data_IF_231577076736
#
_entry.id   IF_231577076736
#
_cell.length_a   1.000
_cell.length_b   1.000
_cell.length_c   1.000
_cell.angle_alpha   90.00
_cell.angle_beta   90.00
_cell.angle_gamma   90.00
#
_symmetry.space_group_name_H-M   'P 1'
#
loop_
_entity.id
_entity.type
_entity.pdbx_description
1 polymer ?
#
# COMPACT_ATOMS: atom_id res chain seq x y z
N UNK A 1 14.49 -16.86 -6.92
CA UNK A 1 15.40 -17.06 -8.29
C UNK A 1 14.19 -15.81 -8.43
N UNK A 2 14.30 -14.89 -9.58
CA UNK A 2 13.87 -13.59 -9.78
C UNK A 2 12.33 -14.05 -10.31
N UNK A 3 11.39 -13.50 -10.17
CA UNK A 3 9.70 -13.27 -10.90
C UNK A 3 10.07 -12.49 -12.37
N UNK A 4 10.71 -11.78 -12.43
CA UNK A 4 11.52 -10.97 -13.85
C UNK A 4 12.08 -10.30 -13.86
N UNK A 5 12.15 -9.40 -15.18
CA UNK A 5 12.87 -8.42 -15.29
C UNK A 5 12.37 -7.10 -15.79
N UNK A 6 12.30 -5.76 -15.25
CA UNK A 6 11.40 -5.19 -15.72
C UNK A 6 12.86 -3.55 -16.40
N UNK A 7 13.40 -3.32 -17.61
CA UNK A 7 14.25 -2.51 -17.84
C UNK A 7 15.19 -2.90 -17.55
N UNK A 8 15.77 -4.00 -17.56
CA UNK A 8 16.94 -4.31 -17.00
C UNK A 8 17.19 -4.68 -15.23
N UNK A 9 16.34 -4.50 -15.19
CA UNK A 9 15.93 -4.80 -13.11
C UNK A 9 15.46 -5.96 -12.68
N UNK A 10 16.01 -6.85 -11.95
CA UNK A 10 15.14 -7.76 -11.27
C UNK A 10 14.08 -7.49 -10.64
N UNK A 11 13.04 -7.68 -11.00
CA UNK A 11 11.97 -7.65 -10.15
C UNK A 11 11.50 -9.18 -9.13
N UNK A 12 11.20 -9.40 -8.12
CA UNK A 12 11.06 -10.37 -7.05
C UNK A 12 9.17 -9.80 -6.28
N UNK A 13 8.70 -10.89 -6.46
CA UNK A 13 7.30 -11.00 -5.76
C UNK A 13 7.72 -11.10 -4.38
N UNK A 14 6.66 -10.57 -3.66
CA UNK A 14 6.55 -10.77 -2.48
C UNK A 14 5.64 -12.03 -2.51
N UNK A 15 6.19 -12.78 -1.23
CA UNK A 15 5.51 -14.00 -0.50
C UNK A 15 3.86 -13.82 -0.90
N UNK A 16 2.92 -14.72 -0.94
CA UNK A 16 1.49 -14.57 -0.85
C UNK A 16 1.23 -13.36 -1.77
N UNK A 17 1.68 -12.79 -2.74
CA UNK A 17 1.33 -11.51 -3.02
C UNK A 17 0.02 -11.55 -3.84
N UNK A 18 0.34 -12.99 -5.03
CA UNK A 18 -1.29 -13.45 -5.52
C UNK A 18 -2.49 -13.55 -4.54
N UNK A 19 -2.56 -14.44 -3.61
CA UNK A 19 -3.64 -14.54 -2.83
C UNK A 19 -4.41 -13.02 -2.00
N UNK A 20 -2.96 -12.28 -1.79
CA UNK A 20 -3.18 -11.09 -0.82
C UNK A 20 -3.90 -10.22 -2.08
N UNK A 21 -3.31 -10.33 -3.39
CA UNK A 21 -4.04 -9.02 -4.14
C UNK A 21 -5.58 -9.41 -4.68
N UNK A 22 -5.93 -10.75 -4.53
CA UNK A 22 -7.40 -11.37 -4.57
C UNK A 22 -8.54 -11.03 -3.43
N UNK A 23 -7.51 -11.02 -2.02
CA UNK A 23 -8.40 -10.94 -1.17
C UNK A 23 -8.54 -9.19 -1.38
N UNK A 24 -7.78 -7.92 -1.74
CA UNK A 24 -7.38 -6.58 -1.61
C UNK A 24 -9.01 -6.79 -3.02
N UNK A 25 -9.15 -7.18 -3.83
CA UNK A 25 -9.98 -7.00 -5.13
C UNK A 25 -11.66 -7.93 -4.51
N UNK A 26 -11.54 -8.63 -3.53
CA UNK A 26 -12.81 -9.35 -2.81
C UNK A 26 -13.32 -7.90 -1.66
N UNK A 27 -12.90 -7.47 -0.95
CA UNK A 27 -12.62 -6.66 -0.27
C UNK A 27 -12.69 -4.63 -0.20
N UNK A 28 -11.89 -4.44 -1.18
CA UNK A 28 -11.99 -3.08 -1.65
C UNK A 28 -12.09 -2.74 -2.87
N UNK A 29 -11.91 -1.83 -3.46
CA UNK A 29 -11.94 -0.82 -4.62
C UNK A 29 -10.52 -0.39 -4.51
N UNK A 30 -9.73 -1.19 -5.34
CA UNK A 30 -8.37 -1.17 -5.40
C UNK A 30 -7.65 -0.44 -6.61
N UNK A 31 -6.70 0.69 -6.25
CA UNK A 31 -5.92 1.31 -7.46
C UNK A 31 -4.54 1.30 -6.91
N UNK A 32 -3.84 1.18 -8.23
CA UNK A 32 -2.52 1.10 -7.82
C UNK A 32 -1.60 2.63 -8.44
N UNK A 33 -0.68 3.53 -7.60
CA UNK A 33 -0.38 4.15 -7.65
C UNK A 33 1.29 4.20 -7.34
N UNK A 34 2.17 4.15 -8.59
CA UNK A 34 3.57 3.94 -8.24
C UNK A 34 3.77 5.61 -8.94
N UNK A 35 5.36 5.84 -8.08
CA UNK A 35 5.89 6.92 -8.41
C UNK A 35 7.23 6.35 -9.66
N UNK A 36 6.94 5.32 -10.51
CA UNK A 36 8.26 4.84 -11.30
C UNK A 36 7.27 5.43 -12.63
N UNK A 37 8.24 5.84 -13.56
CA UNK A 37 7.89 6.06 -14.87
C UNK A 37 6.94 4.89 -15.99
N UNK A 38 5.43 5.13 -16.56
CA UNK A 38 4.62 4.36 -16.90
C UNK A 38 5.23 2.86 -17.68
N UNK A 39 6.07 3.47 -18.31
CA UNK A 39 6.92 2.46 -19.07
C UNK A 39 7.25 0.62 -17.38
N UNK A 40 7.67 1.15 -16.88
CA UNK A 40 7.87 0.50 -15.43
C UNK A 40 7.20 0.03 -14.84
N UNK A 41 5.95 0.29 -14.88
CA UNK A 41 4.58 0.13 -14.33
C UNK A 41 3.81 -0.63 -14.99
N UNK A 42 3.55 -0.48 -16.42
CA UNK A 42 3.15 -1.20 -17.41
C UNK A 42 3.66 -3.11 -17.44
N UNK A 43 5.53 -3.17 -17.26
CA UNK A 43 5.87 -4.34 -17.07
C UNK A 43 5.88 -4.83 -15.93
N UNK A 44 5.75 -4.19 -14.59
CA UNK A 44 5.35 -4.58 -13.20
C UNK A 44 4.19 -5.35 -13.43
N UNK A 45 3.37 -4.50 -13.38
CA UNK A 45 1.63 -4.70 -13.94
C UNK A 45 1.50 -6.21 -14.41
N UNK A 46 2.09 -6.37 -15.53
CA UNK A 46 2.20 -7.50 -16.36
C UNK A 46 3.17 -8.19 -15.82
N UNK A 47 4.18 -8.78 -14.36
CA UNK A 47 4.95 -9.76 -14.19
C UNK A 47 3.90 -9.95 -12.97
N UNK A 48 3.27 -8.77 -11.71
CA UNK A 48 2.61 -9.15 -10.49
C UNK A 48 1.82 -8.77 -10.72
N UNK A 49 0.66 -8.36 -11.51
CA UNK A 49 -0.57 -8.02 -11.19
C UNK A 49 -1.52 -9.06 -12.43
N UNK A 50 -1.01 -9.57 -13.63
CA UNK A 50 -1.17 -9.76 -14.43
C UNK A 50 -2.95 -10.38 -14.36
N UNK A 51 -2.69 -11.42 -13.31
CA UNK A 51 -4.34 -12.17 -13.86
C UNK A 51 -5.28 -10.81 -13.05
N UNK A 52 -4.76 -10.35 -12.05
CA UNK A 52 -5.62 -8.80 -11.28
C UNK A 52 -5.64 -7.42 -12.36
N UNK A 53 -5.26 -7.39 -12.96
CA UNK A 53 -5.28 -6.36 -14.40
C UNK A 53 -6.47 -6.17 -14.15
N UNK A 54 -7.71 -6.74 -14.73
CA UNK A 54 -8.97 -6.56 -15.42
C UNK A 54 -9.78 -5.73 -14.03
N UNK A 55 -9.18 -6.15 -12.79
CA UNK A 55 -9.76 -5.54 -11.45
C UNK A 55 -9.29 -4.11 -11.19
N UNK A 56 -8.50 -3.29 -11.94
CA UNK A 56 -7.87 -2.43 -11.99
C UNK A 56 -8.97 -0.93 -12.65
N UNK A 57 -10.20 -1.47 -12.78
CA UNK A 57 -11.07 -0.20 -13.51
C UNK A 57 -11.54 0.49 -12.42
N UNK A 58 -10.98 1.64 -12.57
CA UNK A 58 -11.43 2.84 -11.96
C UNK A 58 -13.11 3.13 -12.18
N UNK A 59 -13.63 3.25 -11.34
CA UNK A 59 -15.03 4.11 -11.17
C UNK A 59 -14.85 5.28 -10.77
N UNK A 60 -15.30 6.88 -11.03
CA UNK A 60 -16.08 7.62 -10.27
C UNK A 60 -16.63 7.57 -8.96
N UNK A 61 -15.80 7.10 -8.23
CA UNK A 61 -16.98 6.87 -6.71
C UNK A 61 -16.41 7.97 -6.22
N UNK A 62 -17.78 7.75 -4.95
CA UNK A 62 -17.72 8.44 -4.03
C UNK A 62 -16.74 8.09 -2.93
N UNK A 63 -15.88 8.67 -3.24
CA UNK A 63 -14.45 8.50 -1.78
C UNK A 63 -14.41 9.81 -1.15
N UNK A 64 -14.00 9.63 0.06
CA UNK A 64 -13.84 10.21 1.14
C UNK A 64 -13.12 9.66 1.69
N UNK A 65 -12.54 10.82 3.03
CA UNK A 65 -11.54 10.12 4.07
C UNK A 65 -12.05 9.20 5.21
N UNK A 66 -13.33 8.93 5.26
CA UNK A 66 -13.99 7.91 5.94
C UNK A 66 -13.99 6.17 4.89
N UNK A 67 -13.54 6.34 3.54
CA UNK A 67 -13.67 4.98 3.26
C UNK A 67 -12.68 5.05 2.16
N UNK A 68 -11.84 5.67 2.11
CA UNK A 68 -10.40 5.79 1.22
C UNK A 68 -8.97 5.96 2.14
N UNK A 69 -8.30 4.98 2.05
CA UNK A 69 -7.12 4.85 2.72
C UNK A 69 -5.76 4.39 1.57
N UNK A 70 -4.26 5.08 2.41
CA UNK A 70 -3.23 4.74 1.35
C UNK A 70 -2.26 3.36 2.26
N UNK A 71 -1.59 2.83 1.17
CA UNK A 71 -0.62 1.59 1.60
C UNK A 71 -0.24 1.93 1.04
N UNK A 72 1.23 2.24 1.69
CA UNK A 72 2.99 3.06 1.10
C UNK A 72 3.76 2.75 1.81
N UNK A 73 4.87 2.19 2.13
CA UNK A 73 6.35 2.14 2.62
C UNK A 73 7.02 3.44 3.17
N UNK A 74 6.40 4.24 2.62
CA UNK A 74 6.68 5.67 2.83
C UNK A 74 5.88 6.25 3.23
N UNK A 75 6.00 7.30 4.60
CA UNK A 75 5.44 8.08 5.28
C UNK A 75 5.01 9.23 4.83
N UNK A 76 6.17 9.73 3.70
CA UNK A 76 6.04 11.46 3.37
C UNK A 76 4.98 11.39 2.36
N UNK A 77 4.96 10.28 1.77
CA UNK A 77 4.11 10.16 0.48
C UNK A 77 2.42 10.70 0.86
N UNK A 78 1.75 10.02 2.18
CA UNK A 78 0.57 10.59 2.37
C UNK A 78 0.31 12.16 3.17
N UNK A 79 1.48 12.39 3.56
CA UNK A 79 1.68 13.83 3.75
C UNK A 79 0.36 14.93 3.53
N UNK A 80 -0.10 15.03 2.63
CA UNK A 80 -0.55 15.68 1.82
C UNK A 80 -2.36 14.85 2.09
N UNK A 81 -2.59 14.08 2.70
CA UNK A 81 -4.18 13.30 2.85
C UNK A 81 -4.20 13.64 4.34
N UNK A 82 -5.54 13.48 4.19
CA UNK A 82 -6.19 13.90 5.32
C UNK A 82 -5.55 12.87 6.58
N UNK A 83 -5.37 13.42 7.98
CA UNK A 83 -5.07 12.59 9.00
C UNK A 83 -5.53 10.98 8.88
N UNK A 84 -5.01 10.33 9.15
CA UNK A 84 -4.93 9.01 9.29
C UNK A 84 -5.72 8.04 8.49
N UNK A 85 -5.43 8.00 6.90
CA UNK A 85 -5.83 7.53 5.71
C UNK A 85 -4.71 6.99 5.23
N UNK A 86 -3.94 6.54 6.31
CA UNK A 86 -2.54 5.50 5.92
C UNK A 86 -2.12 4.79 6.74
N UNK A 87 -2.14 3.70 6.35
CA UNK A 87 -0.96 2.82 6.74
C UNK A 87 0.34 2.62 6.09
N UNK A 88 1.30 2.00 6.92
CA UNK A 88 2.90 2.55 6.61
C UNK A 88 4.05 0.99 6.86
N UNK A 89 3.49 0.15 6.29
CA UNK A 89 4.39 -1.15 6.55
C UNK A 89 5.68 -0.87 6.59
N UNK A 90 6.39 -1.92 6.89
CA UNK A 90 8.01 -2.12 6.73
C UNK A 90 8.23 -1.96 5.56
N UNK A 91 9.29 -1.97 4.30
CA UNK A 91 9.92 -2.26 3.56
C UNK A 91 9.73 -3.67 3.07
N UNK A 92 9.40 -4.51 1.97
CA UNK A 92 9.96 -5.68 1.38
C UNK A 92 11.22 -5.55 0.91
N UNK A 93 11.65 -6.65 1.94
CA UNK A 93 13.00 -7.45 0.81
C UNK A 93 13.00 -8.71 0.47
N UNK A 94 13.42 -9.40 -0.34
CA UNK A 94 14.05 -10.00 -1.35
C UNK A 94 14.72 -11.14 -0.15
N UNK A 95 15.26 -10.91 0.46
CA UNK A 95 16.42 -11.29 1.05
C UNK A 95 15.38 -12.08 2.68
N UNK A 96 14.30 -11.53 2.95
CA UNK A 96 13.71 -12.14 3.98
C UNK A 96 12.63 -13.19 3.29
N UNK A 97 13.16 -14.21 3.42
CA UNK A 97 12.27 -15.61 2.92
C UNK A 97 11.17 -16.00 3.92
N UNK A 98 11.23 -15.52 5.17
CA UNK A 98 10.04 -15.66 6.13
C UNK A 98 8.81 -15.18 6.07
N UNK A 99 9.37 -13.32 4.81
CA UNK A 99 7.52 -12.28 5.53
C UNK A 99 6.60 -13.41 5.00
N UNK A 100 5.50 -13.30 6.11
CA UNK A 100 4.46 -13.71 6.02
C UNK A 100 3.22 -12.05 5.82
N UNK A 101 3.62 -11.57 5.95
CA UNK A 101 2.77 -10.65 6.59
C UNK A 101 1.74 -10.12 5.49
N UNK A 102 1.20 -10.32 4.54
CA UNK A 102 0.56 -10.24 3.45
C UNK A 102 -0.31 -11.96 3.07
N UNK A 103 0.46 -12.71 4.11
CA UNK A 103 0.09 -14.09 3.89
C UNK A 103 -1.37 -14.43 4.88
N UNK A 104 -1.75 -15.72 4.49
CA UNK A 104 -3.03 -16.04 5.61
C UNK A 104 -2.21 -15.65 7.02
N UNK A 105 -2.88 -15.02 8.41
CA UNK A 105 -2.58 -14.62 9.33
C UNK A 105 -1.36 -13.97 9.57
N UNK A 106 -0.85 -13.54 8.42
CA UNK A 106 0.40 -12.17 8.20
C UNK A 106 -0.50 -10.68 8.86
N UNK A 107 0.15 -10.55 9.40
CA UNK A 107 -0.02 -8.84 10.57
C UNK A 107 -1.20 -8.07 9.47
N UNK A 108 0.01 -7.98 8.40
CA UNK A 108 -0.69 -6.69 6.95
C UNK A 108 -2.26 -7.00 6.60
N UNK A 109 -1.97 -8.06 5.94
CA UNK A 109 -3.31 -9.08 5.85
C UNK A 109 -4.63 -9.07 7.03
N UNK A 110 -4.11 -9.44 8.34
CA UNK A 110 -5.13 -9.44 9.60
C UNK A 110 -5.62 -7.80 9.71
N UNK A 111 -4.81 -6.79 9.72
CA UNK A 111 -5.29 -5.90 9.98
C UNK A 111 -5.84 -4.74 8.77
N UNK A 112 -5.93 -5.62 7.35
CA UNK A 112 -6.97 -5.02 6.28
C UNK A 112 -8.49 -5.81 6.58
N UNK A 113 -8.04 -7.35 7.05
CA UNK A 113 -9.54 -7.93 7.50
C UNK A 113 -10.45 -7.30 8.32
N UNK A 114 -9.51 -6.50 9.41
CA UNK A 114 -10.45 -5.75 10.28
C UNK A 114 -10.93 -4.29 9.50
N UNK A 115 -9.83 -3.78 8.97
CA UNK A 115 -10.56 -2.79 8.07
C UNK A 115 -11.30 -2.74 7.43
N UNK A 116 -11.46 -3.50 6.79
CA UNK A 116 -12.25 -3.76 5.60
C UNK A 116 -14.08 -3.88 6.54
N UNK A 117 -14.00 -4.31 7.65
CA UNK A 117 -15.14 -4.54 8.45
C UNK A 117 -15.63 -3.40 9.60
N UNK A 118 -14.68 -2.06 9.20
CA UNK A 118 -14.83 -0.93 10.12
C UNK A 118 -15.77 0.07 9.24
N UNK A 119 -17.05 0.49 9.72
CA UNK A 119 -17.58 1.86 9.40
C UNK A 119 -16.83 3.43 8.90
N UNK A 120 -15.90 2.95 9.50
CA UNK A 120 -15.17 4.59 9.08
C UNK A 120 -13.34 4.17 9.37
N UNK A 121 -12.64 4.15 8.27
CA UNK A 121 -11.11 4.64 7.65
C UNK A 121 -10.80 5.16 8.90
N UNK A 122 -10.78 6.43 8.85
CA UNK A 122 -9.71 7.37 10.04
C UNK A 122 -10.30 6.94 11.28
N UNK A 123 -11.14 6.65 11.79
CA UNK A 123 -11.11 6.42 12.79
C UNK A 123 -10.51 5.09 13.39
N UNK A 124 -10.53 4.09 12.82
CA UNK A 124 -9.96 2.79 12.60
C UNK A 124 -8.93 2.46 12.76
N UNK A 125 -7.95 3.51 11.67
CA UNK A 125 -6.72 3.46 11.80
C UNK A 125 -6.37 4.44 12.33
N UNK A 126 -6.77 5.74 13.25
CA UNK A 126 -6.10 6.42 14.53
C UNK A 126 -6.23 5.52 15.57
N UNK A 127 -6.89 4.71 15.73
CA UNK A 127 -7.12 4.23 16.89
C UNK A 127 -6.20 2.38 17.28
N UNK A 128 -6.02 2.48 15.68
CA UNK A 128 -5.05 1.20 15.29
C UNK A 128 -4.17 1.79 14.33
N UNK A 129 -2.80 2.60 14.70
CA UNK A 129 -1.49 2.75 13.63
C UNK A 129 -1.10 0.89 13.37
N UNK A 130 -0.63 1.41 12.13
CA UNK A 130 0.15 0.24 11.49
C UNK A 130 1.28 0.61 11.01
N UNK A 131 2.84 -0.22 11.36
CA UNK A 131 4.12 -0.10 10.63
C UNK A 131 4.24 1.12 11.29
N UNK A 132 5.06 2.16 10.43
CA UNK A 132 6.08 3.58 10.55
C UNK A 132 4.86 4.20 11.06
N UNK A 133 5.16 5.38 11.87
CA UNK A 133 4.63 6.35 12.58
C UNK A 133 4.34 7.19 11.34
N UNK A 134 3.36 7.91 11.46
CA UNK A 134 3.20 9.32 10.60
C UNK A 134 4.10 10.03 10.63
N UNK A 135 4.48 10.94 10.07
CA UNK A 135 5.27 12.49 10.10
C UNK A 135 4.15 13.53 10.58
N UNK A 136 5.05 13.88 11.19
CA UNK A 136 4.34 15.15 12.46
C UNK A 136 5.31 16.30 12.71
N UNK A 137 4.56 17.47 13.46
CA UNK A 137 5.58 18.05 13.69
C UNK A 137 6.43 17.81 14.73
N UNK A 138 6.40 16.70 15.45
CA UNK A 138 7.31 16.10 16.01
C UNK A 138 8.42 15.26 15.42
N UNK A 139 8.54 15.05 14.18
CA UNK A 139 9.43 14.50 13.10
C UNK A 139 11.24 15.35 13.76
N UNK A 140 12.17 14.36 13.68
CA UNK A 140 13.24 15.38 13.89
C UNK A 140 13.53 15.90 12.19
N UNK A 141 12.92 15.69 11.15
CA UNK A 141 13.13 16.45 9.77
C UNK A 141 12.14 17.28 9.40
N UNK A 142 11.20 18.08 10.39
CA UNK A 142 10.24 18.54 10.51
C UNK A 142 10.41 19.76 9.08
N UNK A 143 11.49 20.32 9.70
CA UNK A 143 12.16 21.66 8.94
C UNK A 143 11.88 21.43 7.62
N UNK A 144 12.57 20.06 6.70
CA UNK A 144 11.94 20.10 5.38
C UNK A 144 11.06 19.61 5.28
N UNK A 145 9.73 18.80 5.84
CA UNK A 145 8.89 18.55 5.08
C UNK A 145 7.47 19.36 5.49
N UNK A 146 7.50 20.32 6.51
CA UNK A 146 7.02 21.76 6.38
C UNK A 146 7.14 22.17 5.37
N UNK A 147 7.84 22.59 4.43
CA UNK A 147 7.67 23.16 3.25
C UNK A 147 7.13 22.50 2.13
N UNK A 148 6.65 21.05 2.15
CA UNK A 148 6.20 20.92 1.59
C UNK A 148 4.28 20.69 1.94
N UNK A 149 4.36 21.09 3.20
CA UNK A 149 2.98 20.59 3.62
C UNK A 149 2.17 22.65 3.65
N UNK A 150 2.41 22.58 1.91
CA UNK A 150 1.73 24.39 1.85
C UNK A 150 -0.22 24.13 1.88
#
# INVERSE_FOLDING_TARGET
MADGRAEGKLVFRRPYSDEFLDFCAQNFEVAIWSSRNKNNVELVVDIVMKDFKPCLLFCWGDYSPSNTFLVDDSPYKALHNPPHTGIFPHSYSYQNWTDDSVGPGGDLRVYLQKLADADDVQTYVRNNPFGQPFITDSDPHWDFYSQLVV
#
